data_IF_484719928666
#
_entry.id   IF_484719928666
#
_cell.length_a   1.000
_cell.length_b   1.000
_cell.length_c   1.000
_cell.angle_alpha   90.00
_cell.angle_beta   90.00
_cell.angle_gamma   90.00
#
_symmetry.space_group_name_H-M   'P 1'
#
loop_
_entity.id
_entity.type
_entity.pdbx_description
1 polymer ?
#
# COMPACT_ATOMS: atom_id res chain seq x y z
N UNK A 1 -31.31 -82.40 14.47
CA UNK A 1 -32.01 -81.15 15.03
C UNK A 1 -31.37 -79.77 15.04
N UNK A 2 -31.56 -78.91 14.20
CA UNK A 2 -32.54 -78.29 13.74
C UNK A 2 -32.24 -77.34 14.26
N UNK A 3 -31.81 -75.94 13.03
CA UNK A 3 -31.61 -74.73 13.48
C UNK A 3 -33.16 -74.44 13.09
N UNK A 4 -33.86 -72.72 12.90
CA UNK A 4 -33.50 -71.76 13.55
C UNK A 4 -34.96 -71.32 13.07
N UNK A 5 -35.92 -70.15 14.62
CA UNK A 5 -36.25 -69.31 13.94
C UNK A 5 -36.33 -67.84 15.04
N UNK A 6 -35.84 -66.98 14.55
CA UNK A 6 -36.91 -65.83 13.70
C UNK A 6 -37.06 -64.94 14.93
N UNK A 7 -36.80 -63.60 15.58
CA UNK A 7 -37.16 -62.68 15.54
C UNK A 7 -36.65 -60.87 14.70
N UNK A 8 -36.59 -60.61 14.11
CA UNK A 8 -37.11 -59.41 13.49
C UNK A 8 -36.33 -58.41 13.97
N UNK A 9 -36.10 -57.62 12.70
CA UNK A 9 -35.31 -56.72 12.73
C UNK A 9 -36.41 -55.21 13.00
N UNK A 10 -35.78 -54.19 13.62
CA UNK A 10 -36.50 -52.85 13.91
C UNK A 10 -35.84 -51.98 12.76
N UNK A 11 -36.02 -51.73 11.91
CA UNK A 11 -36.01 -50.67 10.61
C UNK A 11 -36.28 -48.93 11.69
N UNK A 12 -35.17 -48.30 11.35
CA UNK A 12 -34.94 -46.45 11.69
C UNK A 12 -34.60 -46.19 10.60
N UNK A 13 -35.48 -45.53 10.20
CA UNK A 13 -35.30 -44.53 9.02
C UNK A 13 -34.32 -43.85 9.44
N UNK A 14 -33.37 -43.83 8.02
CA UNK A 14 -32.90 -42.36 7.96
C UNK A 14 -33.21 -41.77 6.96
N UNK A 15 -34.41 -40.55 7.27
CA UNK A 15 -35.13 -39.68 6.27
C UNK A 15 -34.16 -38.80 5.60
N UNK A 16 -33.85 -39.29 4.19
CA UNK A 16 -33.38 -38.28 3.22
C UNK A 16 -34.72 -37.18 2.99
N UNK A 17 -34.56 -36.43 3.13
CA UNK A 17 -35.15 -34.75 2.65
C UNK A 17 -34.80 -34.43 0.79
N UNK A 18 -35.21 -34.94 0.52
CA UNK A 18 -35.15 -34.26 -1.20
C UNK A 18 -35.88 -32.82 -1.48
N UNK A 19 -35.48 -31.49 -1.30
CA UNK A 19 -35.69 -30.85 -1.77
C UNK A 19 -36.53 -30.67 -3.13
N UNK A 20 -36.97 -31.00 -3.79
CA UNK A 20 -37.40 -30.48 -4.97
C UNK A 20 -38.08 -29.35 -5.07
N UNK A 21 -37.52 -28.31 -5.65
CA UNK A 21 -37.91 -27.13 -5.72
C UNK A 21 -38.57 -27.10 -7.45
N UNK A 22 -39.63 -27.38 -7.53
CA UNK A 22 -40.57 -27.02 -8.97
C UNK A 22 -40.12 -25.69 -9.28
N UNK A 23 -39.60 -25.97 -10.62
CA UNK A 23 -39.75 -24.91 -11.42
C UNK A 23 -41.23 -24.99 -12.27
N UNK A 24 -41.60 -23.30 -11.69
CA UNK A 24 -43.17 -23.09 -12.35
C UNK A 24 -42.13 -21.82 -13.24
N UNK A 25 -42.65 -22.10 -14.51
CA UNK A 25 -42.36 -21.20 -15.45
C UNK A 25 -43.55 -19.58 -15.43
N UNK A 26 -42.72 -18.83 -15.10
CA UNK A 26 -44.00 -17.56 -15.46
C UNK A 26 -43.71 -16.85 -16.99
N UNK A 27 -44.72 -16.83 -17.85
CA UNK A 27 -45.13 -16.19 -19.31
C UNK A 27 -44.47 -14.97 -19.06
N UNK A 28 -43.63 -14.25 -19.86
CA UNK A 28 -43.44 -13.04 -20.30
C UNK A 28 -44.34 -12.04 -20.41
N UNK A 29 -44.16 -11.38 -18.73
CA UNK A 29 -44.73 -9.96 -18.45
C UNK A 29 -44.14 -8.93 -18.97
N UNK A 30 -44.86 -7.92 -19.53
CA UNK A 30 -44.86 -6.77 -20.66
C UNK A 30 -43.45 -5.81 -19.42
N UNK A 31 -42.83 -5.32 -20.02
CA UNK A 31 -41.74 -4.43 -19.28
C UNK A 31 -42.49 -2.88 -18.57
N UNK A 32 -41.78 -2.77 -17.51
CA UNK A 32 -42.26 -1.50 -16.54
C UNK A 32 -41.85 -0.30 -17.55
N UNK A 33 -42.80 0.83 -17.83
CA UNK A 33 -42.54 2.18 -17.87
C UNK A 33 -41.12 2.43 -17.22
N UNK A 34 -40.10 3.68 -17.69
CA UNK A 34 -39.23 4.18 -17.73
C UNK A 34 -39.57 4.83 -16.31
N UNK A 35 -39.34 4.80 -15.21
CA UNK A 35 -39.36 5.61 -13.86
C UNK A 35 -38.36 6.65 -14.30
N UNK A 36 -38.70 7.58 -14.31
CA UNK A 36 -38.12 9.10 -14.10
C UNK A 36 -37.00 8.80 -12.95
N UNK A 37 -35.79 8.75 -12.91
CA UNK A 37 -34.90 9.08 -11.98
C UNK A 37 -34.85 10.49 -11.34
N UNK A 38 -34.79 11.15 -10.15
CA UNK A 38 -35.06 12.44 -9.72
C UNK A 38 -33.44 13.07 -10.09
N UNK A 39 -33.13 13.82 -10.35
CA UNK A 39 -32.23 14.84 -10.65
C UNK A 39 -30.78 14.47 -9.87
N UNK A 40 -29.97 14.02 -10.28
CA UNK A 40 -28.39 13.32 -9.81
C UNK A 40 -28.26 14.84 -8.89
N UNK A 41 -28.21 15.17 -8.20
CA UNK A 41 -27.29 16.45 -7.45
C UNK A 41 -25.91 16.19 -8.54
N UNK A 42 -24.53 17.23 -7.71
CA UNK A 42 -23.65 17.48 -9.15
C UNK A 42 -22.43 16.49 -8.04
N UNK A 43 -22.21 15.30 -8.63
CA UNK A 43 -21.28 14.07 -8.27
C UNK A 43 -20.57 14.00 -9.66
N UNK A 44 -19.85 14.70 -10.21
CA UNK A 44 -19.23 14.79 -11.15
C UNK A 44 -17.88 14.50 -10.57
N UNK A 45 -16.88 13.98 -11.14
CA UNK A 45 -15.44 13.42 -10.89
C UNK A 45 -15.06 15.11 -10.73
N UNK A 46 -14.39 15.20 -9.13
CA UNK A 46 -13.82 16.44 -9.05
C UNK A 46 -12.58 16.93 -10.05
N UNK A 47 -12.89 17.89 -10.68
CA UNK A 47 -12.05 18.43 -11.61
C UNK A 47 -10.97 19.67 -10.84
N UNK A 48 -9.61 19.20 -11.19
CA UNK A 48 -9.04 20.12 -10.51
C UNK A 48 -8.59 21.45 -10.83
N UNK A 49 -8.84 22.29 -10.36
CA UNK A 49 -8.72 24.13 -10.70
C UNK A 49 -8.24 24.22 -12.02
N UNK A 50 -6.74 23.33 -12.11
CA UNK A 50 -5.58 23.40 -13.52
C UNK A 50 -6.80 23.31 -14.64
N UNK A 51 -7.54 21.97 -14.26
CA UNK A 51 -8.13 21.49 -15.79
C UNK A 51 -9.48 22.33 -16.30
N UNK A 52 -10.19 23.18 -14.70
CA UNK A 52 -11.25 23.90 -15.00
C UNK A 52 -11.06 25.29 -16.00
N UNK A 53 -9.84 25.41 -15.43
CA UNK A 53 -9.40 26.78 -16.12
C UNK A 53 -8.93 26.93 -17.83
N UNK A 54 -8.31 25.48 -17.95
CA UNK A 54 -7.93 25.77 -19.43
C UNK A 54 -8.78 24.70 -20.19
N UNK A 55 -9.43 24.10 -19.68
CA UNK A 55 -10.61 23.30 -20.72
C UNK A 55 -11.47 24.30 -20.58
N UNK A 56 -12.12 25.08 -21.58
CA UNK A 56 -13.21 26.24 -21.31
C UNK A 56 -14.28 25.80 -21.46
N UNK A 57 -14.32 24.69 -22.36
CA UNK A 57 -15.96 23.90 -22.98
C UNK A 57 -16.05 22.74 -21.99
N UNK A 58 -15.22 22.61 -21.07
CA UNK A 58 -15.64 21.33 -19.93
C UNK A 58 -15.96 20.27 -20.55
N UNK A 59 -15.22 19.93 -21.94
CA UNK A 59 -15.41 18.66 -22.51
C UNK A 59 -14.46 17.07 -22.16
N UNK A 60 -13.46 17.68 -21.48
CA UNK A 60 -12.17 16.95 -20.65
C UNK A 60 -11.01 16.53 -21.68
N UNK A 61 -11.09 17.24 -22.92
CA UNK A 61 -10.05 17.80 -24.01
C UNK A 61 -9.67 19.15 -24.00
N UNK A 62 -8.16 19.46 -24.64
CA UNK A 62 -7.48 20.36 -25.01
C UNK A 62 -7.29 20.54 -26.33
N UNK A 63 -8.10 21.69 -26.94
CA UNK A 63 -8.31 22.15 -27.75
C UNK A 63 -6.56 22.72 -28.30
N UNK A 64 -6.54 23.23 -29.27
CA UNK A 64 -5.44 23.82 -30.10
C UNK A 64 -5.44 25.51 -29.51
N UNK A 65 -7.04 25.84 -29.78
CA UNK A 65 -7.15 27.32 -29.09
C UNK A 65 -7.00 27.72 -27.69
N UNK A 66 -7.61 26.39 -27.03
CA UNK A 66 -7.36 26.58 -25.06
C UNK A 66 -5.91 25.92 -25.20
N UNK A 67 -5.22 25.50 -25.62
CA UNK A 67 -3.57 25.43 -25.40
C UNK A 67 -3.09 27.08 -25.53
N UNK A 68 -3.54 27.79 -26.66
CA UNK A 68 -2.99 29.08 -26.92
C UNK A 68 -3.55 29.82 -25.72
N UNK A 69 -4.49 30.13 -25.20
CA UNK A 69 -5.28 30.91 -24.23
C UNK A 69 -4.83 30.15 -22.88
N UNK A 70 -3.87 29.07 -22.89
CA UNK A 70 -3.95 28.76 -21.38
C UNK A 70 -2.99 29.44 -20.55
N UNK A 71 -2.48 30.34 -20.61
CA UNK A 71 -1.24 31.60 -20.23
C UNK A 71 -2.58 32.13 -19.51
N UNK A 72 -3.26 32.46 -20.08
CA UNK A 72 -4.03 33.89 -19.75
C UNK A 72 -5.12 33.47 -18.45
N UNK A 73 -5.86 31.88 -18.71
CA UNK A 73 -6.37 31.41 -17.76
C UNK A 73 -5.72 31.09 -16.93
N UNK A 74 -4.53 30.67 -16.61
CA UNK A 74 -3.90 30.29 -15.67
C UNK A 74 -3.55 31.52 -14.65
N UNK A 75 -3.43 32.55 -15.26
CA UNK A 75 -3.09 34.05 -14.80
C UNK A 75 -4.03 34.29 -13.59
N UNK A 76 -5.69 34.07 -14.10
CA UNK A 76 -6.71 34.06 -12.95
C UNK A 76 -6.81 33.45 -11.96
N UNK A 77 -5.94 32.06 -11.83
CA UNK A 77 -5.96 31.34 -10.55
C UNK A 77 -5.17 32.20 -9.81
N UNK A 78 -4.25 33.07 -10.00
CA UNK A 78 -3.26 33.47 -9.47
C UNK A 78 -3.55 34.83 -8.54
N UNK A 79 -3.83 34.51 -7.51
CA UNK A 79 -4.81 35.42 -6.65
C UNK A 79 -4.30 36.16 -5.88
N UNK A 80 -3.21 36.07 -5.47
CA UNK A 80 -2.45 37.29 -4.82
C UNK A 80 -1.53 37.51 -5.62
N UNK A 81 -1.48 37.57 -6.91
CA UNK A 81 -0.82 38.12 -7.93
C UNK A 81 0.77 37.92 -7.72
N UNK A 82 1.67 36.82 -7.42
CA UNK A 82 3.02 36.89 -7.01
C UNK A 82 3.57 36.54 -8.40
N UNK A 83 2.71 35.83 -9.42
CA UNK A 83 3.37 35.13 -10.75
C UNK A 83 3.47 33.83 -10.48
N UNK A 84 2.63 33.36 -9.44
CA UNK A 84 3.26 31.60 -9.31
C UNK A 84 1.86 30.96 -9.17
N UNK A 85 1.92 30.00 -9.43
CA UNK A 85 0.12 28.81 -8.33
C UNK A 85 0.57 28.31 -7.68
N UNK A 86 0.45 28.49 -6.13
CA UNK A 86 0.40 27.84 -5.18
C UNK A 86 -0.65 26.79 -4.96
N UNK A 87 -0.26 25.78 -4.12
CA UNK A 87 -1.25 24.71 -3.88
C UNK A 87 -2.39 25.70 -3.19
N UNK A 88 -2.52 26.35 -2.55
CA UNK A 88 -3.91 27.04 -2.10
C UNK A 88 -4.51 27.82 -2.89
N UNK A 89 -4.06 27.96 -4.39
CA UNK A 89 -5.10 28.64 -5.07
C UNK A 89 -5.12 27.48 -6.34
N UNK A 90 -4.66 26.16 -6.06
CA UNK A 90 -5.00 24.71 -6.79
C UNK A 90 -5.96 23.90 -5.77
N UNK A 91 -6.54 24.63 -5.33
CA UNK A 91 -7.37 23.73 -4.20
C UNK A 91 -9.15 24.26 -4.50
N UNK A 92 -9.62 22.83 -5.02
CA UNK A 92 -11.22 23.24 -5.50
C UNK A 92 -12.06 23.94 -4.20
N UNK A 93 -12.39 25.10 -4.48
CA UNK A 93 -13.03 25.89 -3.60
C UNK A 93 -14.33 25.23 -3.70
N UNK A 94 -14.86 24.21 -2.72
CA UNK A 94 -15.93 24.02 -2.54
C UNK A 94 -16.97 25.27 -2.13
N UNK A 95 -18.00 25.27 -2.91
CA UNK A 95 -19.24 26.29 -3.06
C UNK A 95 -19.89 25.97 -1.82
N UNK A 96 -20.04 27.02 -0.64
CA UNK A 96 -21.31 27.39 -0.30
C UNK A 96 -22.40 26.58 0.70
N UNK A 97 -22.07 26.99 2.04
CA UNK A 97 -23.62 27.22 2.65
C UNK A 97 -22.75 27.47 3.83
N UNK A 98 -23.05 29.20 4.14
CA UNK A 98 -22.73 29.94 5.21
C UNK A 98 -23.82 29.73 6.09
N UNK A 99 -22.99 30.04 7.51
CA UNK A 99 -23.63 30.12 9.09
C UNK A 99 -22.83 31.70 9.91
N UNK A 100 -23.31 32.50 9.98
CA UNK A 100 -23.22 33.75 10.86
C UNK A 100 -22.83 33.33 12.23
N UNK A 101 -21.66 34.23 12.53
CA UNK A 101 -21.25 34.08 14.30
C UNK A 101 -20.22 34.56 14.63
N UNK A 102 -20.02 36.10 15.08
CA UNK A 102 -19.61 36.69 16.16
C UNK A 102 -17.46 36.95 15.99
N UNK A 103 -17.12 37.47 15.93
CA UNK A 103 -15.66 38.14 16.16
C UNK A 103 -15.78 38.54 17.75
N UNK A 104 -14.76 38.18 18.49
CA UNK A 104 -14.45 38.26 19.31
C UNK A 104 -12.81 38.22 20.09
N UNK A 105 -11.85 38.72 19.93
CA UNK A 105 -10.54 38.62 19.82
C UNK A 105 -9.68 38.43 21.00
N UNK A 106 -8.45 37.49 20.71
CA UNK A 106 -7.52 36.85 21.59
C UNK A 106 -6.44 36.13 21.57
N UNK A 107 -5.20 37.01 21.44
CA UNK A 107 -3.79 36.49 21.81
C UNK A 107 -2.63 35.73 20.57
N UNK A 108 -1.41 35.51 20.21
CA UNK A 108 -0.99 35.09 19.47
C UNK A 108 -0.78 33.64 19.98
N UNK A 109 -1.94 32.58 18.74
CA UNK A 109 -1.52 31.19 19.14
C UNK A 109 -0.40 31.12 18.28
N UNK A 110 0.77 30.41 18.89
CA UNK A 110 1.84 29.23 17.88
C UNK A 110 0.97 28.18 17.31
N UNK A 111 2.02 27.43 16.42
CA UNK A 111 1.39 26.33 15.69
C UNK A 111 0.75 25.65 17.01
N UNK A 112 -0.55 25.13 16.98
CA UNK A 112 -1.47 24.66 18.07
C UNK A 112 -0.98 22.69 17.34
N UNK A 113 -1.24 22.18 18.66
CA UNK A 113 -0.43 20.75 18.45
C UNK A 113 -1.43 20.31 17.85
N UNK A 114 -1.72 19.08 16.73
CA UNK A 114 -2.36 18.19 16.15
C UNK A 114 -2.45 17.43 16.81
N UNK A 115 -3.55 17.45 17.69
CA UNK A 115 -4.13 16.34 18.58
C UNK A 115 -5.33 15.55 18.01
N UNK A 116 -5.74 14.47 17.42
CA UNK A 116 -6.87 14.12 17.58
C UNK A 116 -8.06 14.09 15.87
N UNK A 117 -7.88 12.79 15.40
CA UNK A 117 -8.78 12.87 14.97
C UNK A 117 -9.21 13.46 13.21
N UNK A 118 -8.93 12.59 12.16
CA UNK A 118 -9.83 13.20 11.03
C UNK A 118 -10.84 12.14 11.22
N UNK A 119 -12.14 11.86 10.89
CA UNK A 119 -13.11 11.15 11.14
C UNK A 119 -13.20 9.82 10.18
N UNK A 120 -12.22 9.38 9.38
CA UNK A 120 -11.99 8.55 8.41
C UNK A 120 -10.75 7.70 8.33
N UNK A 121 -10.02 7.85 9.38
CA UNK A 121 -9.18 6.95 10.06
C UNK A 121 -9.39 6.17 11.39
N UNK A 122 -9.37 4.79 10.78
CA UNK A 122 -9.71 3.55 11.26
C UNK A 122 -8.43 3.55 12.49
N UNK A 123 -7.15 3.29 11.69
CA UNK A 123 -5.69 3.39 12.23
C UNK A 123 -5.20 4.26 13.11
N UNK A 124 -4.54 4.62 14.26
CA UNK A 124 -3.42 5.19 15.08
C UNK A 124 -2.43 5.25 14.61
N UNK A 125 -1.17 5.82 14.53
CA UNK A 125 0.10 5.94 14.74
C UNK A 125 0.44 4.62 15.52
N UNK A 126 1.62 3.64 15.32
CA UNK A 126 2.24 2.20 16.19
C UNK A 126 2.45 2.85 17.46
N UNK A 127 1.66 2.58 18.70
CA UNK A 127 2.26 2.69 19.92
C UNK A 127 3.10 2.37 20.14
N UNK A 128 4.77 2.72 21.08
CA UNK A 128 5.09 1.89 21.07
C UNK A 128 5.25 0.98 22.59
N UNK A 129 6.11 0.13 22.70
CA UNK A 129 6.04 -0.85 23.66
C UNK A 129 6.26 -1.01 24.52
N UNK A 130 8.23 0.23 24.59
CA UNK A 130 9.34 -0.10 25.06
C UNK A 130 10.06 1.37 24.69
N UNK A 131 10.85 1.80 25.26
CA UNK A 131 11.74 2.76 25.04
C UNK A 131 12.62 3.00 24.17
N UNK A 132 12.97 1.67 23.58
CA UNK A 132 13.62 1.12 22.32
C UNK A 132 12.82 1.35 21.44
N UNK A 133 11.55 0.69 21.04
CA UNK A 133 10.39 1.12 20.17
C UNK A 133 10.34 2.73 19.53
N UNK A 134 9.93 3.17 21.01
CA UNK A 134 9.46 4.62 20.89
C UNK A 134 10.67 5.51 20.37
N UNK A 135 12.08 4.80 20.45
CA UNK A 135 13.26 5.62 20.02
C UNK A 135 13.36 5.14 18.46
N UNK A 136 13.19 3.79 17.65
CA UNK A 136 13.06 3.32 16.77
C UNK A 136 12.05 4.74 15.48
N UNK A 137 10.75 4.64 16.22
CA UNK A 137 9.33 5.15 15.71
C UNK A 137 9.58 6.30 15.77
N UNK A 138 10.24 7.07 16.43
CA UNK A 138 10.64 8.60 16.54
C UNK A 138 11.91 8.43 15.15
N UNK A 139 13.22 7.49 15.41
CA UNK A 139 13.91 7.52 14.22
C UNK A 139 13.83 7.77 13.14
N UNK A 140 12.29 7.03 12.57
CA UNK A 140 11.44 7.17 11.29
C UNK A 140 10.77 8.40 10.69
N UNK A 141 10.08 8.80 11.94
CA UNK A 141 9.50 10.57 11.76
C UNK A 141 10.74 11.07 11.42
N UNK A 142 11.56 11.26 12.25
CA UNK A 142 12.43 12.58 11.82
C UNK A 142 13.42 12.40 10.77
N UNK A 143 13.46 11.28 10.03
CA UNK A 143 14.51 10.95 9.02
C UNK A 143 13.40 11.46 7.99
N UNK A 144 12.16 10.79 8.27
CA UNK A 144 10.95 11.38 7.04
C UNK A 144 11.12 12.96 6.79
N UNK A 145 11.18 13.29 8.29
CA UNK A 145 10.83 15.22 8.17
C UNK A 145 12.03 15.51 7.70
N UNK A 146 13.27 15.20 7.87
CA UNK A 146 14.60 15.86 7.63
C UNK A 146 15.32 15.85 6.57
N UNK A 147 15.28 14.61 6.07
CA UNK A 147 15.84 14.17 4.54
C UNK A 147 15.22 14.37 3.76
N UNK A 148 14.25 15.00 3.42
CA UNK A 148 13.25 15.49 1.97
C UNK A 148 12.76 14.47 1.52
N UNK A 149 12.38 14.93 0.00
CA UNK A 149 11.67 13.72 -0.60
C UNK A 149 12.75 12.58 -1.08
N UNK A 150 12.74 11.61 -0.19
CA UNK A 150 13.13 10.15 -0.48
C UNK A 150 12.14 9.38 -1.56
N UNK A 151 12.39 8.33 -1.92
CA UNK A 151 11.41 7.23 -2.58
C UNK A 151 11.03 6.11 -1.40
N UNK A 152 10.40 6.62 -0.48
CA UNK A 152 10.28 5.44 0.63
C UNK A 152 9.44 4.77 0.52
N UNK A 153 8.71 4.44 1.27
CA UNK A 153 7.43 3.34 1.82
C UNK A 153 6.44 4.26 2.62
N UNK A 154 5.61 4.73 2.20
CA UNK A 154 4.24 4.85 3.32
C UNK A 154 4.25 4.46 4.73
N UNK A 155 3.75 5.30 5.54
CA UNK A 155 4.22 4.19 6.47
C UNK A 155 3.43 2.82 7.10
N UNK A 156 2.22 3.33 6.56
CA UNK A 156 1.37 1.96 6.42
C UNK A 156 2.10 0.54 5.54
N UNK A 157 2.41 1.06 4.96
CA UNK A 157 3.62 -0.52 3.89
C UNK A 157 4.33 -1.05 4.62
N UNK A 158 5.04 -0.12 5.57
CA UNK A 158 6.49 -0.24 6.74
C UNK A 158 5.81 -0.83 7.82
N UNK A 159 4.22 -0.14 8.00
CA UNK A 159 3.71 -1.58 9.51
C UNK A 159 3.38 -2.76 9.08
N UNK A 160 2.68 -2.44 7.68
CA UNK A 160 2.24 -3.78 6.84
C UNK A 160 4.42 -4.83 7.09
N UNK A 161 5.14 -4.73 6.60
CA UNK A 161 5.96 -5.17 6.32
C UNK A 161 6.36 -5.70 7.69
N UNK A 162 6.34 -5.09 9.07
CA UNK A 162 6.73 -5.41 10.72
C UNK A 162 6.18 -6.83 10.58
N UNK A 163 4.81 -6.51 10.55
CA UNK A 163 3.72 -7.40 10.91
C UNK A 163 4.07 -8.43 10.07
N UNK A 164 3.93 -8.51 8.68
CA UNK A 164 4.08 -9.74 8.01
C UNK A 164 5.55 -10.44 8.44
N UNK A 165 6.75 -9.44 8.66
CA UNK A 165 8.07 -10.41 9.20
C UNK A 165 8.02 -10.85 10.72
N UNK A 166 7.16 -10.45 11.78
CA UNK A 166 6.95 -10.85 13.19
C UNK A 166 6.05 -12.32 12.89
N UNK A 167 4.84 -12.28 12.14
CA UNK A 167 3.72 -12.89 12.44
C UNK A 167 4.61 -14.25 11.70
N UNK A 168 5.31 -14.31 10.72
CA UNK A 168 6.06 -15.54 9.62
C UNK A 168 7.23 -15.66 10.86
N UNK A 169 7.48 -15.10 12.17
CA UNK A 169 8.89 -15.65 12.81
C UNK A 169 10.05 -15.38 12.30
N UNK A 170 10.30 -14.37 11.30
CA UNK A 170 11.32 -14.04 10.11
C UNK A 170 13.14 -14.12 11.14
N UNK A 171 13.64 -14.17 10.60
CA UNK A 171 15.26 -14.76 10.97
C UNK A 171 15.88 -13.98 10.06
N UNK A 172 15.95 -14.68 8.71
CA UNK A 172 16.72 -14.16 7.73
C UNK A 172 15.82 -12.84 6.80
N UNK A 173 16.12 -12.18 6.47
CA UNK A 173 15.43 -11.16 5.49
C UNK A 173 16.27 -10.49 4.56
N UNK A 174 16.20 -10.22 3.22
CA UNK A 174 16.73 -9.97 2.09
C UNK A 174 15.57 -8.46 1.76
N UNK A 175 16.38 -7.32 1.63
CA UNK A 175 15.90 -6.45 0.79
C UNK A 175 16.73 -6.24 -0.41
N UNK A 176 15.78 -5.68 -1.98
CA UNK A 176 16.83 -4.94 -2.63
C UNK A 176 15.81 -3.41 -3.17
N UNK A 177 17.16 -2.15 -2.61
CA UNK A 177 16.37 -0.87 -2.52
C UNK A 177 16.57 -0.45 -1.23
N UNK A 178 17.46 -0.25 -0.91
CA UNK A 178 17.18 0.60 0.60
C UNK A 178 17.16 1.82 0.77
N UNK A 179 17.52 2.70 -0.61
CA UNK A 179 17.36 4.02 0.06
C UNK A 179 17.75 4.71 1.48
N UNK A 180 16.98 5.68 2.17
CA UNK A 180 17.77 6.14 3.54
C UNK A 180 17.25 4.74 4.74
N UNK A 181 16.47 3.82 4.17
CA UNK A 181 16.39 2.88 5.33
C UNK A 181 15.31 2.98 5.76
N UNK A 182 14.11 3.46 5.35
CA UNK A 182 12.82 3.04 6.12
C UNK A 182 12.14 2.25 6.02
N UNK A 183 12.42 1.30 5.29
CA UNK A 183 11.47 0.23 5.14
C UNK A 183 12.80 -1.12 5.96
N UNK A 184 14.18 -1.38 6.08
CA UNK A 184 14.94 -1.78 6.75
C UNK A 184 14.70 -1.56 7.72
N UNK A 185 14.37 -0.39 8.80
CA UNK A 185 13.92 0.40 10.45
C UNK A 185 12.37 -0.69 10.59
N UNK A 186 11.70 -0.24 9.97
CA UNK A 186 10.80 -1.07 10.13
C UNK A 186 10.77 -1.62 10.19
N UNK A 187 10.93 -2.83 9.35
CA UNK A 187 11.28 -4.78 9.78
C UNK A 187 11.91 -4.66 10.95
N UNK A 188 12.99 -4.00 10.98
CA UNK A 188 13.96 -4.12 11.94
C UNK A 188 13.02 -4.41 13.55
N UNK A 189 11.99 -3.98 13.76
CA UNK A 189 11.34 -3.96 14.93
C UNK A 189 10.77 -5.31 15.08
N UNK A 190 10.49 -5.94 13.95
CA UNK A 190 9.92 -7.16 14.12
C UNK A 190 11.30 -8.13 14.50
N UNK A 191 12.61 -8.04 13.42
CA UNK A 191 13.34 -8.83 13.44
C UNK A 191 14.04 -8.95 15.14
N UNK A 192 13.84 -7.39 15.72
CA UNK A 192 14.67 -7.90 16.87
C UNK A 192 13.86 -8.65 18.33
N UNK A 193 12.39 -9.06 17.64
CA UNK A 193 11.48 -10.08 18.52
C UNK A 193 12.26 -11.07 18.05
N UNK A 194 12.07 -11.62 16.60
CA UNK A 194 12.33 -12.54 16.08
C UNK A 194 13.69 -13.01 16.36
N UNK A 195 14.44 -12.42 16.74
CA UNK A 195 16.20 -12.63 17.22
C UNK A 195 16.69 -12.91 15.12
N UNK A 196 16.52 -12.30 14.68
CA UNK A 196 16.53 -11.51 13.28
C UNK A 196 17.30 -11.01 12.75
N UNK A 197 18.17 -11.18 11.32
CA UNK A 197 18.79 -10.33 10.52
C UNK A 197 18.50 -10.08 9.34
N UNK A 198 18.79 -8.93 8.63
CA UNK A 198 17.98 -8.52 7.41
C UNK A 198 19.54 -7.91 7.06
N UNK A 199 19.38 -8.34 5.28
CA UNK A 199 21.12 -7.92 4.57
C UNK A 199 20.02 -7.03 3.72
N UNK A 200 20.43 -5.88 3.24
CA UNK A 200 19.75 -4.70 2.50
C UNK A 200 20.48 -4.33 0.98
N UNK A 201 20.33 -3.98 -0.08
CA UNK A 201 21.26 -3.93 -1.35
C UNK A 201 20.84 -2.71 -1.71
N UNK A 202 22.21 -1.51 -1.54
CA UNK A 202 21.98 -0.75 -2.63
C UNK A 202 23.34 -0.11 -3.43
N UNK A 203 22.62 0.11 -4.46
CA UNK A 203 23.89 0.45 -5.56
C UNK A 203 24.70 1.33 -5.13
N UNK A 204 23.89 2.93 -4.91
CA UNK A 204 24.13 4.23 -4.89
C UNK A 204 25.36 4.19 -3.12
N UNK A 205 26.68 4.53 -3.51
CA UNK A 205 27.60 4.37 -2.09
C UNK A 205 27.25 5.02 -1.26
N UNK A 206 26.83 6.53 -1.39
CA UNK A 206 26.28 7.91 -0.51
C UNK A 206 25.07 7.68 0.12
N UNK A 207 24.45 7.22 -0.67
CA UNK A 207 22.96 6.58 -0.46
C UNK A 207 23.25 5.02 0.78
N UNK A 208 24.27 4.28 0.53
CA UNK A 208 24.46 2.95 1.13
C UNK A 208 25.03 3.87 2.69
N UNK A 209 25.94 4.72 2.80
CA UNK A 209 26.34 5.53 3.97
C UNK A 209 25.87 6.38 4.47
N UNK A 210 24.58 6.72 4.03
CA UNK A 210 23.59 7.45 5.29
C UNK A 210 22.71 6.73 5.67
N UNK A 211 22.18 5.72 4.82
CA UNK A 211 21.45 4.86 5.66
C UNK A 211 21.96 3.79 6.60
N UNK A 212 23.63 3.49 6.17
CA UNK A 212 24.23 3.18 7.51
C UNK A 212 24.11 4.09 8.85
N UNK A 213 24.29 5.69 8.69
CA UNK A 213 24.36 6.59 9.58
C UNK A 213 22.87 6.36 10.26
N UNK A 214 21.70 6.13 9.34
CA UNK A 214 20.28 6.33 10.26
C UNK A 214 19.93 4.79 11.11
N UNK A 215 20.77 3.81 10.21
CA UNK A 215 20.78 2.88 11.21
C UNK A 215 21.22 2.94 12.89
N UNK A 216 22.87 3.48 12.62
CA UNK A 216 23.56 3.65 13.94
C UNK A 216 22.83 4.32 14.67
N UNK A 217 22.35 5.85 14.40
CA UNK A 217 21.04 6.84 14.68
C UNK A 217 20.30 6.05 15.26
N UNK A 218 19.02 5.59 14.88
CA UNK A 218 18.03 5.16 15.35
C UNK A 218 18.59 3.96 16.22
N UNK A 219 19.20 2.65 16.45
CA UNK A 219 20.39 2.09 17.28
C UNK A 219 19.61 0.45 16.34
N UNK A 220 19.72 0.57 15.23
CA UNK A 220 19.42 -0.72 14.35
C UNK A 220 20.55 -1.60 13.38
N UNK A 221 21.85 -0.82 14.12
CA UNK A 221 22.90 -1.41 12.96
C UNK A 221 23.23 -3.03 13.60
N UNK A 222 22.89 -3.21 14.49
CA UNK A 222 23.17 -4.75 15.06
C UNK A 222 22.24 -5.71 14.01
N UNK A 223 21.19 -5.15 13.76
CA UNK A 223 19.92 -6.11 13.31
C UNK A 223 20.23 -6.15 11.12
N UNK A 224 20.81 -4.46 10.94
CA UNK A 224 20.36 -4.44 9.15
C UNK A 224 22.35 -4.09 9.06
N UNK A 225 22.03 -5.00 8.21
CA UNK A 225 23.50 -5.05 7.35
C UNK A 225 23.12 -4.33 5.90
N UNK A 226 24.17 -3.11 5.67
CA UNK A 226 24.04 -2.81 4.06
C UNK A 226 24.95 -3.64 3.06
N UNK A 227 24.74 -3.70 2.10
CA UNK A 227 25.90 -4.75 1.32
C UNK A 227 25.60 -3.32 -0.11
N UNK A 228 26.48 -2.78 -0.24
CA UNK A 228 26.72 -1.83 -1.84
C UNK A 228 27.34 -2.74 -2.84
N UNK A 229 26.59 -2.13 -3.72
CA UNK A 229 26.62 -2.91 -5.40
C UNK A 229 25.24 -3.07 -5.96
N UNK A 230 25.34 -3.54 -6.76
CA UNK A 230 24.17 -3.83 -8.28
C UNK A 230 23.62 -5.01 -7.48
N UNK A 231 22.40 -4.93 -6.69
CA UNK A 231 21.72 -6.11 -6.04
C UNK A 231 21.01 -7.77 -7.39
N UNK A 232 21.30 -7.69 -8.07
CA UNK A 232 20.89 -8.15 -9.15
C UNK A 232 22.05 -9.27 -9.45
N UNK A 233 23.66 -8.54 -9.40
CA UNK A 233 24.41 -9.14 -9.03
C UNK A 233 25.03 -10.11 -7.37
N UNK A 234 24.51 -9.21 -6.41
CA UNK A 234 24.61 -9.86 -5.22
C UNK A 234 23.40 -10.57 -4.79
N UNK A 235 22.39 -11.00 -5.48
CA UNK A 235 21.71 -11.60 -5.56
C UNK A 235 21.75 -13.42 -5.82
N UNK A 236 23.40 -13.11 -6.47
CA UNK A 236 23.79 -14.98 -6.69
C UNK A 236 24.65 -15.23 -5.45
N UNK A 237 24.97 -14.23 -4.82
CA UNK A 237 25.70 -14.60 -3.57
C UNK A 237 24.83 -15.30 -2.58
N UNK A 238 23.56 -15.32 -2.59
CA UNK A 238 22.58 -15.37 -1.71
C UNK A 238 22.24 -16.98 -1.11
N UNK A 239 22.57 -17.06 0.47
CA UNK A 239 22.13 -18.49 0.87
C UNK A 239 20.38 -18.02 1.70
N UNK A 240 20.29 -19.68 1.21
CA UNK A 240 18.70 -19.65 2.14
C UNK A 240 19.25 -20.57 3.10
N UNK A 241 17.99 -20.60 3.99
CA UNK A 241 16.44 -20.28 3.59
C UNK A 241 16.37 -18.89 4.00
N UNK A 242 15.51 -18.15 3.41
CA UNK A 242 15.42 -16.40 3.41
C UNK A 242 13.81 -17.06 3.85
N UNK A 243 13.74 -16.05 4.87
CA UNK A 243 12.19 -16.00 5.39
C UNK A 243 11.31 -14.75 4.64
N UNK A 244 12.14 -13.96 4.63
CA UNK A 244 11.08 -12.94 3.54
C UNK A 244 12.05 -12.12 2.48
N UNK A 245 11.75 -11.72 1.42
CA UNK A 245 12.25 -10.56 0.80
C UNK A 245 11.90 -9.89 0.23
N UNK A 246 12.17 -8.28 0.76
CA UNK A 246 11.82 -6.77 -0.06
C UNK A 246 12.19 -7.18 -1.06
N UNK A 247 11.13 -6.42 -2.02
CA UNK A 247 11.71 -5.93 -3.56
C UNK A 247 11.17 -4.09 -3.87
N UNK A 248 11.83 -3.41 -3.46
CA UNK A 248 12.16 -2.05 -3.88
C UNK A 248 12.93 -1.72 -5.18
N UNK A 249 13.47 -1.94 -5.94
CA UNK A 249 14.62 -1.41 -6.53
C UNK A 249 13.68 -1.02 -7.99
N UNK A 250 14.90 -1.44 -9.20
CA UNK A 250 14.30 -0.84 -10.07
C UNK A 250 13.05 -1.67 -11.11
N UNK A 251 12.21 -1.48 -11.75
CA UNK A 251 10.61 -2.36 -12.03
C UNK A 251 11.06 -3.37 -12.87
N UNK A 252 11.95 -3.06 -14.11
CA UNK A 252 12.21 -4.08 -14.98
C UNK A 252 13.17 -5.20 -14.75
N UNK A 253 13.79 -5.21 -13.42
CA UNK A 253 14.30 -6.27 -12.73
C UNK A 253 13.59 -7.33 -11.83
N UNK A 254 11.86 -7.01 -11.10
CA UNK A 254 11.61 -7.93 -10.03
C UNK A 254 11.53 -8.61 -10.16
N UNK A 255 11.75 -9.53 -11.92
CA UNK A 255 10.98 -10.90 -12.03
C UNK A 255 12.76 -11.36 -11.89
N UNK A 256 13.58 -10.75 -12.39
CA UNK A 256 14.78 -11.40 -12.21
C UNK A 256 15.30 -11.84 -10.49
N UNK A 257 15.22 -10.98 -9.35
CA UNK A 257 14.92 -10.85 -8.17
C UNK A 257 14.40 -11.55 -7.56
N UNK A 258 13.16 -12.17 -8.27
CA UNK A 258 12.20 -13.14 -7.95
C UNK A 258 12.77 -14.56 -8.13
N UNK A 259 13.11 -14.86 -9.52
CA UNK A 259 13.69 -16.03 -9.95
C UNK A 259 14.76 -16.75 -9.34
N UNK A 260 15.77 -15.47 -8.64
CA UNK A 260 17.24 -15.60 -8.09
C UNK A 260 16.86 -16.17 -6.55
N UNK A 261 15.78 -15.36 -6.13
CA UNK A 261 15.76 -15.87 -4.24
C UNK A 261 14.33 -16.29 -3.99
N UNK A 262 13.49 -17.13 -5.14
CA UNK A 262 12.32 -17.97 -5.02
C UNK A 262 13.03 -19.29 -4.60
N UNK A 263 14.25 -19.55 -4.83
CA UNK A 263 14.43 -21.50 -4.39
C UNK A 263 14.84 -21.52 -3.23
N UNK A 264 15.61 -19.87 -2.75
CA UNK A 264 16.10 -19.49 -1.57
C UNK A 264 14.88 -19.34 -0.41
N UNK A 265 13.99 -18.93 -0.99
CA UNK A 265 12.83 -18.61 0.23
C UNK A 265 12.32 -20.21 1.01
N UNK A 266 11.97 -20.08 2.12
CA UNK A 266 11.48 -21.27 2.89
C UNK A 266 9.92 -21.48 2.25
N UNK A 267 9.78 -23.28 2.23
CA UNK A 267 7.76 -22.98 2.35
C UNK A 267 7.35 -22.15 3.59
N UNK A 268 6.59 -21.67 3.65
CA UNK A 268 5.39 -20.65 4.09
C UNK A 268 6.17 -19.25 4.45
N UNK A 269 7.32 -19.06 3.37
CA UNK A 269 7.99 -17.76 3.21
C UNK A 269 7.41 -16.73 2.41
N UNK A 270 7.88 -15.18 2.48
CA UNK A 270 7.32 -14.49 1.79
C UNK A 270 8.28 -13.81 0.59
N UNK A 271 7.90 -13.12 -0.23
CA UNK A 271 7.95 -12.55 -1.26
C UNK A 271 7.13 -11.05 -1.24
N UNK A 272 7.81 -9.81 -1.00
CA UNK A 272 6.84 -8.62 -1.54
C UNK A 272 7.93 -7.96 -2.09
N UNK A 273 6.67 -7.33 -3.30
CA UNK A 273 7.50 -6.40 -3.80
C UNK A 273 6.02 -5.29 -3.62
N UNK A 274 7.00 -3.94 -3.95
CA UNK A 274 6.71 -2.63 -3.77
C UNK A 274 5.93 -1.96 -4.80
N UNK A 275 5.58 -1.07 -5.07
CA UNK A 275 5.01 0.21 -5.92
C UNK A 275 4.09 -0.80 -7.15
N UNK A 276 3.06 -1.89 -6.41
CA UNK A 276 2.26 -3.13 -7.54
C UNK A 276 1.10 -2.17 -7.48
N UNK A 277 1.76 -1.28 -9.21
CA UNK A 277 0.08 -0.99 -9.80
C UNK A 277 0.03 -1.01 -11.24
N UNK A 278 -0.64 -1.12 -11.84
CA UNK A 278 -0.74 -1.27 -13.27
C UNK A 278 -0.13 -0.83 -14.06
N UNK A 279 -0.09 0.57 -13.68
CA UNK A 279 1.32 1.18 -14.60
C UNK A 279 2.47 1.03 -14.50
N UNK A 280 2.77 0.58 -12.98
CA UNK A 280 4.42 0.14 -12.74
C UNK A 280 4.68 -1.08 -12.98
N UNK A 281 3.92 -2.04 -12.43
CA UNK A 281 4.55 -3.87 -12.38
C UNK A 281 4.64 -4.00 -13.73
N UNK A 282 6.21 -4.54 -13.64
CA UNK A 282 6.14 -5.45 -14.72
C UNK A 282 5.06 -6.47 -14.99
N UNK A 283 4.96 -6.87 -16.31
CA UNK A 283 3.89 -7.64 -16.36
C UNK A 283 4.61 -9.41 -16.59
N UNK A 284 5.83 -9.36 -16.68
CA UNK A 284 6.70 -10.71 -16.53
C UNK A 284 6.50 -11.60 -15.16
N UNK A 285 6.94 -10.03 -14.30
CA UNK A 285 6.68 -10.45 -12.46
C UNK A 285 5.42 -10.87 -12.49
N UNK A 286 4.33 -10.08 -12.60
CA UNK A 286 2.86 -10.21 -12.00
C UNK A 286 2.24 -11.50 -12.22
N UNK A 287 2.43 -11.73 -13.71
CA UNK A 287 2.37 -13.08 -14.65
C UNK A 287 3.13 -14.15 -13.66
N UNK A 288 4.25 -14.39 -13.13
CA UNK A 288 5.29 -15.23 -12.77
C UNK A 288 4.58 -15.23 -11.46
N UNK A 289 4.52 -14.49 -10.73
CA UNK A 289 3.49 -14.71 -9.06
C UNK A 289 1.87 -15.11 -9.26
N UNK A 290 1.30 -14.72 -9.70
CA UNK A 290 0.01 -15.25 -9.81
C UNK A 290 -0.49 -16.31 -11.00
N UNK A 291 0.66 -17.11 -12.35
CA UNK A 291 0.49 -18.44 -12.82
C UNK A 291 1.19 -19.25 -12.13
N UNK A 292 2.41 -19.16 -11.36
CA UNK A 292 2.96 -20.32 -10.49
C UNK A 292 2.26 -20.83 -9.42
N UNK A 293 1.78 -22.62 -9.51
CA UNK A 293 1.08 -23.20 -8.10
C UNK A 293 1.46 -23.41 -7.08
N UNK A 294 3.24 -23.27 -7.35
CA UNK A 294 3.59 -23.16 -5.80
C UNK A 294 3.60 -22.04 -5.32
N UNK A 295 3.11 -20.37 -5.84
CA UNK A 295 3.12 -19.38 -4.68
C UNK A 295 1.49 -19.33 -4.88
N UNK A 296 1.32 -18.43 -3.65
CA UNK A 296 -0.47 -17.65 -3.75
C UNK A 296 0.08 -16.46 -3.56
N UNK A 297 -0.47 -15.29 -4.19
CA UNK A 297 -0.29 -13.97 -4.29
C UNK A 297 -1.41 -12.91 -3.74
N UNK A 298 -1.36 -11.34 -3.38
CA UNK A 298 -2.35 -11.05 -2.61
C UNK A 298 -1.65 -9.79 -3.30
N UNK A 299 -2.56 -8.84 -3.70
CA UNK A 299 -2.44 -7.54 -3.94
C UNK A 299 -3.32 -6.29 -2.76
N UNK A 300 -2.07 -5.53 -1.90
CA UNK A 300 -2.31 -4.93 -1.39
C UNK A 300 -2.49 -3.47 -1.42
N UNK A 301 -3.44 -3.03 -2.20
CA UNK A 301 -3.45 -1.60 -3.29
C UNK A 301 -3.65 -0.21 -2.20
N UNK A 302 -3.43 -0.29 -1.00
CA UNK A 302 -3.21 0.68 -0.10
C UNK A 302 -1.93 1.47 -0.12
N UNK A 303 -1.95 2.27 0.55
CA UNK A 303 -0.26 2.86 0.68
C UNK A 303 -0.32 3.27 -0.98
N UNK A 304 0.87 2.76 -0.94
CA UNK A 304 2.12 2.91 -2.65
C UNK A 304 1.69 1.41 -3.51
N UNK A 305 0.84 0.55 -2.76
CA UNK A 305 0.43 -0.86 -3.83
C UNK A 305 2.16 -1.73 -3.18
N UNK A 306 1.38 -3.25 -3.03
CA UNK A 306 2.36 -3.82 -2.52
C UNK A 306 1.61 -4.99 -2.87
N UNK A 307 2.58 -6.35 -3.78
CA UNK A 307 1.69 -7.66 -3.74
C UNK A 307 2.63 -8.24 -2.71
N UNK A 308 1.88 -9.41 -1.91
CA UNK A 308 2.69 -10.17 -0.89
C UNK A 308 2.35 -11.70 -1.51
N UNK A 309 3.44 -12.61 -2.00
CA UNK A 309 3.32 -13.51 -2.12
C UNK A 309 4.03 -14.75 -1.18
N UNK A 310 3.33 -15.56 -1.23
CA UNK A 310 3.71 -16.47 -0.05
C UNK A 310 4.03 -17.74 -1.11
N UNK A 311 5.31 -18.41 -0.41
CA UNK A 311 5.65 -19.90 -0.72
C UNK A 311 4.93 -21.02 -0.03
N UNK A 312 4.51 -21.95 -0.49
CA UNK A 312 3.48 -22.96 -0.18
C UNK A 312 4.48 -23.92 -0.14
#
# INVERSE_FOLDING_TARGET
>A
MNLPKILVALSSLAAILVLTLGVVAQPPGAAPPASQEPPRGPSGPMRLPMMTAVDADGNGELSAAEIAGAAQALKKLDADGDGKLSRAELRPQLAGRGRPGGRGPGGPGGPRPIEGARPDRFENEPQPKDDNERKILQGIEDILRNQGRRMNVPSADGRLLRLLAETIGAKRVVEFGTSNGISAIWMSLALRKTSGKLITHEIDPDTAAQARANFAAVGVADVVTVVEGDGHEKAADLQGPIDLVFIDADKEGYLDYYQKTLPLVRSGGLICAHNMSPRMASPDFVKAITTDPNVETVFYMEGGGMSVTLKK
#
